data_IF_666355089919
#
_entry.id   IF_666355089919
#
_cell.length_a   1.000
_cell.length_b   1.000
_cell.length_c   1.000
_cell.angle_alpha   90.00
_cell.angle_beta   90.00
_cell.angle_gamma   90.00
#
_symmetry.space_group_name_H-M   'P 1'
#
loop_
_entity.id
_entity.type
_entity.pdbx_description
1 polymer ?
#
# COMPACT_ATOMS: atom_id res chain seq x y z
N UNK A 1 3.86 -18.07 17.33
CA UNK A 1 4.66 -16.62 16.79
C UNK A 1 3.97 -16.15 15.35
N UNK A 2 3.29 -15.02 15.64
CA UNK A 2 2.51 -14.37 14.03
C UNK A 2 3.43 -13.41 13.93
N UNK A 3 3.94 -13.97 12.53
CA UNK A 3 4.69 -13.23 11.82
C UNK A 3 4.33 -12.47 10.97
N UNK A 4 4.68 -11.16 11.25
CA UNK A 4 4.08 -9.93 10.78
C UNK A 4 4.00 -10.41 8.87
N UNK A 5 2.94 -10.07 8.30
CA UNK A 5 2.91 -10.28 6.76
C UNK A 5 3.81 -9.47 5.85
N UNK A 6 4.15 -8.08 6.68
CA UNK A 6 4.90 -7.08 6.12
C UNK A 6 6.23 -7.48 6.06
N UNK A 7 6.82 -7.87 6.81
CA UNK A 7 8.02 -8.96 7.64
C UNK A 7 8.45 -9.49 6.54
N UNK A 8 7.37 -11.08 6.78
CA UNK A 8 7.20 -11.76 5.14
C UNK A 8 7.45 -11.54 4.13
N UNK A 9 6.79 -10.72 3.65
CA UNK A 9 6.54 -9.95 2.69
C UNK A 9 8.03 -9.29 1.97
N UNK A 10 8.95 -8.93 2.91
CA UNK A 10 10.15 -8.24 2.79
C UNK A 10 10.05 -6.58 3.05
N UNK A 11 8.40 -6.24 3.10
CA UNK A 11 8.20 -4.69 2.84
C UNK A 11 9.01 -4.10 4.15
N UNK A 12 8.76 -4.77 4.82
CA UNK A 12 9.75 -3.99 6.34
C UNK A 12 11.15 -4.25 5.81
N UNK A 13 11.84 -3.43 5.81
CA UNK A 13 13.33 -3.73 5.39
C UNK A 13 13.79 -3.13 3.96
N UNK A 14 12.69 -3.33 3.27
CA UNK A 14 13.36 -3.17 1.26
C UNK A 14 12.69 -1.75 1.49
N UNK A 15 11.51 -1.20 1.67
CA UNK A 15 10.79 -0.36 1.51
C UNK A 15 10.41 0.57 3.00
N UNK A 16 10.09 -0.13 3.86
CA UNK A 16 9.49 0.96 5.24
C UNK A 16 10.68 0.24 6.68
N UNK A 17 10.64 1.22 6.91
CA UNK A 17 11.68 0.94 8.47
C UNK A 17 10.39 0.45 9.30
N UNK A 18 10.57 -0.84 10.17
CA UNK A 18 9.95 -0.95 11.10
C UNK A 18 9.17 -0.14 12.05
N UNK A 19 7.60 -0.23 12.57
CA UNK A 19 7.05 0.81 12.72
C UNK A 19 6.06 0.01 13.69
N UNK A 20 4.89 0.84 13.94
CA UNK A 20 3.61 0.82 14.98
C UNK A 20 2.71 1.27 14.10
N UNK A 21 1.94 0.03 13.88
CA UNK A 21 0.37 0.59 12.90
C UNK A 21 -0.44 1.77 14.32
N UNK A 22 -0.40 2.72 13.79
CA UNK A 22 -1.57 3.69 14.58
C UNK A 22 -2.84 3.99 13.63
N UNK A 23 -3.15 4.40 12.40
CA UNK A 23 -4.26 3.95 11.27
C UNK A 23 -4.68 2.39 11.20
N UNK A 24 -5.63 2.34 10.59
CA UNK A 24 -6.25 1.63 9.86
C UNK A 24 -6.85 2.25 8.37
N UNK A 25 -5.91 1.59 7.37
CA UNK A 25 -6.16 1.94 6.27
C UNK A 25 -6.82 0.53 5.43
N UNK A 26 -7.88 0.76 4.88
CA UNK A 26 -8.59 -0.23 3.87
C UNK A 26 -8.77 0.22 2.41
N UNK A 27 -8.26 -0.48 1.89
CA UNK A 27 -8.13 -0.31 0.43
C UNK A 27 -9.18 -1.32 -0.72
N UNK A 28 -9.90 -0.72 -1.48
CA UNK A 28 -11.08 -1.60 -2.79
C UNK A 28 -10.67 -1.18 -3.46
N UNK A 29 -10.69 -2.25 -4.55
CA UNK A 29 -10.61 -2.19 -6.02
C UNK A 29 -12.37 -2.57 -6.33
N UNK A 30 -13.27 -1.82 -6.79
CA UNK A 30 -13.94 -2.56 -7.20
C UNK A 30 -14.99 -3.01 -5.64
N UNK A 31 -15.27 -3.88 -5.92
CA UNK A 31 -16.40 -5.10 -4.86
C UNK A 31 -15.03 -5.58 -4.10
N UNK A 32 -13.50 -5.55 -4.35
CA UNK A 32 -12.44 -6.27 -3.49
C UNK A 32 -11.89 -5.59 -2.66
N UNK A 33 -11.64 -6.07 -1.42
CA UNK A 33 -10.85 -5.66 -1.02
C UNK A 33 -9.24 -6.02 -0.40
N UNK A 34 -8.31 -5.09 -0.58
CA UNK A 34 -6.97 -5.67 -0.97
C UNK A 34 -6.14 -5.98 0.59
N UNK A 35 -5.69 -7.06 0.32
CA UNK A 35 -5.01 -7.65 1.51
C UNK A 35 -3.83 -8.06 1.34
N UNK A 36 -2.88 -8.21 2.46
CA UNK A 36 -1.64 -8.62 2.05
C UNK A 36 -0.92 -9.66 1.77
N UNK A 37 -0.58 -9.69 0.40
CA UNK A 37 -0.40 -10.63 -0.68
C UNK A 37 -1.79 -11.40 -1.30
N UNK A 38 -2.48 -10.92 -1.53
CA UNK A 38 -3.57 -10.85 -2.30
C UNK A 38 -3.21 -10.43 -3.94
N UNK A 39 -3.57 -11.58 -4.88
CA UNK A 39 -3.16 -11.45 -6.38
C UNK A 39 -4.34 -10.80 -6.71
N UNK A 40 -3.95 -9.49 -7.51
CA UNK A 40 -5.19 -8.68 -8.58
C UNK A 40 -4.48 -9.21 -10.01
N UNK A 41 -5.63 -9.02 -10.74
CA UNK A 41 -5.17 -8.85 -12.33
C UNK A 41 -5.01 -7.63 -12.41
N UNK A 42 -4.26 -7.52 -13.42
CA UNK A 42 -3.64 -5.76 -13.88
C UNK A 42 -4.93 -5.27 -14.93
N UNK A 43 -6.07 -6.33 -15.00
CA UNK A 43 -7.21 -5.65 -15.74
C UNK A 43 -8.18 -5.41 -14.39
N UNK A 44 -7.85 -5.75 -13.04
CA UNK A 44 -9.10 -5.55 -11.91
C UNK A 44 -8.37 -4.29 -11.30
N UNK A 45 -6.88 -4.05 -11.51
CA UNK A 45 -6.71 -2.51 -10.92
C UNK A 45 -6.40 -0.95 -11.79
N UNK A 46 -6.85 -1.16 -13.18
CA UNK A 46 -6.94 -0.09 -14.10
C UNK A 46 -7.83 0.97 -13.29
N UNK A 47 -8.42 0.79 -12.27
CA UNK A 47 -9.06 1.92 -12.08
C UNK A 47 -8.82 2.22 -10.40
N UNK A 48 -8.31 3.68 -10.19
CA UNK A 48 -7.80 3.63 -8.70
C UNK A 48 -9.24 3.31 -8.39
N UNK A 49 -8.12 2.57 -6.87
CA UNK A 49 -9.08 1.89 -5.76
C UNK A 49 -9.39 2.76 -4.94
N UNK A 50 -10.93 2.58 -4.09
CA UNK A 50 -10.97 3.39 -2.79
C UNK A 50 -10.76 3.09 -1.70
N UNK A 51 -10.36 4.45 -0.81
CA UNK A 51 -9.35 4.20 0.31
C UNK A 51 -10.30 4.63 1.32
N UNK A 52 -10.46 3.81 2.56
CA UNK A 52 -10.98 4.29 3.85
C UNK A 52 -9.80 4.72 4.92
N UNK A 53 -9.67 5.06 5.38
CA UNK A 53 -8.86 5.72 6.67
C UNK A 53 -9.73 5.86 7.93
N UNK A 54 -9.41 5.06 8.67
CA UNK A 54 -9.99 4.57 10.19
C UNK A 54 -8.94 4.94 11.46
N UNK A 55 -9.31 5.68 12.21
CA UNK A 55 -8.45 5.69 13.19
C UNK A 55 -7.77 7.20 13.29
N UNK A 56 -8.40 8.26 14.07
CA UNK A 56 -7.38 9.36 14.57
C UNK A 56 -8.48 10.16 14.56
N UNK A 57 -8.22 11.56 15.14
CA UNK A 57 -9.09 12.42 15.32
C UNK A 57 -8.91 13.33 13.89
N UNK A 58 -10.52 14.14 13.55
CA UNK A 58 -10.88 14.57 11.90
C UNK A 58 -9.98 15.82 11.79
N UNK A 59 -8.76 16.10 12.33
CA UNK A 59 -7.81 16.67 12.50
C UNK A 59 -6.57 16.44 11.39
N UNK A 60 -6.33 15.09 11.28
CA UNK A 60 -5.39 14.27 10.78
C UNK A 60 -5.41 14.07 9.95
N UNK A 61 -4.14 14.58 8.97
CA UNK A 61 -4.32 14.43 7.47
C UNK A 61 -3.57 13.29 6.90
N UNK A 62 -4.21 12.08 6.39
CA UNK A 62 -2.98 11.21 5.69
C UNK A 62 -2.89 11.46 4.40
N UNK A 63 -1.53 10.95 3.98
CA UNK A 63 -0.94 10.72 2.91
C UNK A 63 -1.21 9.59 2.52
N UNK A 64 -1.59 8.94 1.33
CA UNK A 64 -0.82 7.67 0.78
C UNK A 64 -0.80 7.40 -0.15
N UNK A 65 0.61 6.45 -0.03
CA UNK A 65 1.56 6.44 -1.16
C UNK A 65 1.62 5.15 -1.46
N UNK A 66 1.04 4.52 -2.87
CA UNK A 66 1.29 3.59 -3.31
C UNK A 66 2.90 3.80 -3.87
N UNK A 67 3.98 1.99 -4.18
CA UNK A 67 4.61 1.82 -4.91
C UNK A 67 5.14 0.39 -5.07
N UNK A 68 5.50 0.52 -6.20
CA UNK A 68 6.00 -0.59 -7.02
C UNK A 68 7.34 -1.04 -6.82
N UNK A 69 7.68 -1.63 -5.81
CA UNK A 69 9.09 -1.93 -5.79
C UNK A 69 10.27 -2.93 -6.28
N UNK A 70 9.14 -3.63 -7.25
CA UNK A 70 10.03 -4.69 -8.47
C UNK A 70 9.52 -4.28 -9.60
N UNK A 71 9.45 -3.28 -9.77
CA UNK A 71 10.29 -2.71 -10.99
C UNK A 71 11.17 -2.42 -11.76
N UNK A 72 11.36 -2.81 -13.12
CA UNK A 72 9.84 -3.98 -14.23
C UNK A 72 10.36 -5.17 -13.99
N UNK A 73 10.84 -5.97 -13.01
CA UNK A 73 11.05 -7.05 -12.45
C UNK A 73 11.63 -7.26 -11.24
N UNK A 74 11.17 -8.09 -10.18
CA UNK A 74 12.33 -8.45 -9.39
C UNK A 74 13.11 -8.49 -9.51
N UNK A 75 13.62 -9.24 -10.21
CA UNK A 75 14.75 -9.76 -10.72
C UNK A 75 16.12 -8.51 -11.14
N UNK A 76 15.50 -7.61 -11.68
CA UNK A 76 16.45 -6.63 -12.48
C UNK A 76 15.51 -5.21 -12.00
N UNK A 77 15.68 -4.90 -10.38
CA UNK A 77 14.81 -3.71 -10.51
C UNK A 77 15.61 -2.51 -10.61
N UNK A 78 16.00 -2.23 -11.76
CA UNK A 78 16.78 -1.21 -12.72
C UNK A 78 15.77 0.27 -12.60
N UNK A 79 14.54 -0.04 -12.67
CA UNK A 79 14.19 1.05 -12.24
C UNK A 79 12.56 1.05 -10.60
N UNK A 80 14.08 0.77 -9.75
CA UNK A 80 13.32 0.80 -8.03
C UNK A 80 13.07 2.33 -8.01
N UNK A 81 11.73 3.03 -8.24
CA UNK A 81 11.49 4.13 -8.19
C UNK A 81 10.77 4.56 -8.86
N UNK A 82 10.41 3.61 -9.84
CA UNK A 82 8.89 3.98 -11.25
C UNK A 82 7.83 4.07 -10.09
N UNK A 83 7.59 5.48 -10.17
CA UNK A 83 6.34 5.81 -9.46
C UNK A 83 5.32 5.39 -10.09
N UNK A 84 4.42 4.54 -9.80
CA UNK A 84 3.57 3.89 -10.65
C UNK A 84 2.26 4.46 -10.17
N UNK A 85 2.81 5.50 -9.21
CA UNK A 85 1.49 5.60 -8.20
C UNK A 85 0.95 7.11 -7.70
N UNK A 86 -0.04 7.50 -8.23
CA UNK A 86 -0.63 8.55 -7.70
C UNK A 86 -0.75 8.94 -6.20
N UNK A 87 0.01 9.80 -5.50
CA UNK A 87 0.13 10.63 -4.42
C UNK A 87 -1.72 10.75 -4.15
N UNK A 88 -1.98 10.13 -3.13
CA UNK A 88 -3.22 10.81 -2.74
C UNK A 88 -3.76 11.68 -1.51
N UNK A 89 -3.13 12.69 -1.44
CA UNK A 89 -3.08 13.78 -0.62
C UNK A 89 -4.53 14.22 0.31
N UNK A 90 -4.21 14.62 1.23
CA UNK A 90 -6.08 15.53 1.92
C UNK A 90 -6.97 14.09 2.13
N UNK A 91 -6.35 12.80 3.05
CA UNK A 91 -7.69 12.07 3.17
C UNK A 91 -7.66 12.35 4.57
N UNK A 92 -9.06 12.71 5.18
CA UNK A 92 -9.78 12.97 6.74
C UNK A 92 -9.51 11.50 6.92
N UNK A 93 -9.30 11.89 8.57
CA UNK A 93 -9.04 10.73 9.27
C UNK A 93 -10.50 9.79 10.39
#
# INVERSE_FOLDING_TARGET
MNRDPLVVGRVIGDVLDPFTRSATVRAMYGSKDVSNGKDFKPSEVVNQPRFEVGGGDLRTFYTLVMIDPDAPTPSDPTLREYLHCRLVTDIPG
#
